data_IF_084866764167
#
_entry.id   IF_084866764167
#
_cell.length_a   1.000
_cell.length_b   1.000
_cell.length_c   1.000
_cell.angle_alpha   90.00
_cell.angle_beta   90.00
_cell.angle_gamma   90.00
#
_symmetry.space_group_name_H-M   'P 1'
#
loop_
_entity.id
_entity.type
_entity.pdbx_description
1 polymer ?
#
# COMPACT_ATOMS: atom_id res chain seq x y z
N UNK A 1 60.29 25.49 -39.52
CA UNK A 1 59.18 25.64 -37.96
C UNK A 1 58.12 25.44 -38.25
N UNK A 2 57.11 25.13 -37.84
CA UNK A 2 56.07 25.14 -38.38
C UNK A 2 55.26 24.38 -36.61
N UNK A 3 54.27 25.25 -36.17
CA UNK A 3 53.62 24.99 -35.30
C UNK A 3 52.34 24.13 -35.40
N UNK A 4 52.52 22.90 -34.55
CA UNK A 4 51.56 22.00 -34.72
C UNK A 4 50.30 22.85 -33.61
N UNK A 5 49.32 22.80 -34.28
CA UNK A 5 47.79 23.00 -33.50
C UNK A 5 47.78 21.79 -32.71
N UNK A 6 47.33 21.74 -31.27
CA UNK A 6 46.63 20.76 -30.68
C UNK A 6 45.26 21.27 -30.38
N UNK A 7 44.06 20.81 -31.21
CA UNK A 7 42.73 20.57 -31.11
C UNK A 7 42.46 19.41 -30.47
N UNK A 8 42.04 20.26 -28.93
CA UNK A 8 41.53 19.43 -27.53
C UNK A 8 39.96 19.02 -27.99
N UNK A 9 39.69 18.18 -28.62
CA UNK A 9 38.20 17.77 -28.89
C UNK A 9 38.12 16.95 -27.34
N UNK A 10 37.35 17.91 -26.87
CA UNK A 10 36.51 18.10 -26.04
C UNK A 10 35.31 16.67 -26.16
N UNK A 11 35.06 14.87 -26.00
CA UNK A 11 34.17 14.91 -26.06
C UNK A 11 33.14 14.93 -24.94
N UNK A 12 32.13 15.55 -25.44
CA UNK A 12 30.80 15.62 -24.53
C UNK A 12 29.86 14.04 -24.54
N UNK A 13 30.23 13.28 -22.91
CA UNK A 13 29.66 12.28 -23.01
C UNK A 13 28.33 12.38 -22.83
N UNK A 14 27.40 12.67 -24.01
CA UNK A 14 26.00 12.57 -23.10
C UNK A 14 25.67 11.21 -22.52
N UNK A 15 25.69 10.98 -20.90
CA UNK A 15 25.14 9.93 -20.36
C UNK A 15 24.02 9.94 -20.16
N UNK A 16 23.43 8.99 -21.09
CA UNK A 16 21.98 8.42 -20.79
C UNK A 16 22.09 8.26 -19.55
N UNK A 17 20.97 8.69 -19.05
CA UNK A 17 20.72 8.64 -17.18
C UNK A 17 20.62 7.34 -17.60
N UNK A 18 20.66 6.02 -17.01
CA UNK A 18 20.86 4.98 -16.68
C UNK A 18 20.16 4.93 -15.29
N UNK A 19 18.49 5.20 -15.22
CA UNK A 19 18.24 5.18 -13.70
C UNK A 19 18.07 3.81 -13.42
N UNK A 20 18.64 3.74 -12.75
CA UNK A 20 18.96 2.01 -11.85
C UNK A 20 17.94 1.08 -12.01
N UNK A 21 17.79 0.36 -12.33
CA UNK A 21 16.69 -0.73 -12.46
C UNK A 21 15.65 -1.01 -11.57
N UNK A 22 16.26 -0.83 -10.01
CA UNK A 22 15.12 0.04 -8.98
C UNK A 22 14.47 0.97 -9.23
N UNK A 23 14.63 2.05 -9.43
CA UNK A 23 14.05 3.03 -9.66
C UNK A 23 13.03 3.30 -11.05
N UNK A 24 13.34 2.05 -11.83
CA UNK A 24 12.61 2.17 -13.23
C UNK A 24 10.86 1.56 -12.45
N UNK A 25 10.77 0.55 -11.78
CA UNK A 25 9.64 0.32 -11.41
C UNK A 25 8.68 1.40 -10.43
N UNK A 26 9.81 2.05 -9.72
CA UNK A 26 9.31 3.38 -8.99
C UNK A 26 8.32 4.74 -10.15
N UNK A 27 9.24 4.84 -10.76
CA UNK A 27 9.39 5.55 -12.07
C UNK A 27 8.07 5.14 -12.67
N UNK A 28 7.95 4.24 -12.58
CA UNK A 28 6.41 3.40 -13.47
C UNK A 28 5.39 3.47 -12.53
N UNK A 29 5.32 3.09 -11.32
CA UNK A 29 4.51 3.62 -10.14
C UNK A 29 4.04 5.46 -10.75
N UNK A 30 4.94 6.13 -10.16
CA UNK A 30 4.71 7.32 -9.88
C UNK A 30 3.98 7.68 -11.50
N UNK A 31 4.17 7.60 -12.49
CA UNK A 31 3.64 7.65 -13.76
C UNK A 31 2.43 7.36 -14.40
N UNK A 32 1.96 6.40 -13.66
CA UNK A 32 0.67 5.72 -14.06
C UNK A 32 -0.23 5.83 -13.01
N UNK A 33 -1.60 6.00 -13.55
CA UNK A 33 -2.89 6.77 -12.80
C UNK A 33 -3.86 5.79 -12.39
N UNK A 34 -4.58 5.88 -11.27
CA UNK A 34 -5.89 5.33 -11.00
C UNK A 34 -6.84 6.43 -11.42
N UNK A 35 -7.86 6.07 -12.28
CA UNK A 35 -8.98 7.33 -12.68
C UNK A 35 -10.12 6.47 -11.29
N UNK A 36 -11.11 7.88 -11.36
CA UNK A 36 -12.21 7.82 -10.75
C UNK A 36 -13.19 6.41 -11.15
N UNK A 37 -13.32 5.86 -11.84
CA UNK A 37 -13.79 5.36 -12.17
C UNK A 37 -13.51 3.51 -11.15
N UNK A 38 -11.64 3.53 -11.62
CA UNK A 38 -11.22 2.18 -11.11
C UNK A 38 -11.39 2.56 -9.37
N UNK A 39 -10.97 3.59 -8.77
CA UNK A 39 -11.57 3.78 -7.33
C UNK A 39 -13.13 3.39 -7.20
N UNK A 40 -14.20 3.94 -8.24
CA UNK A 40 -15.14 3.64 -7.73
C UNK A 40 -15.48 1.89 -7.81
N UNK A 41 -14.72 1.09 -8.62
CA UNK A 41 -15.20 -0.22 -8.67
C UNK A 41 -14.49 -0.63 -7.70
N UNK A 42 -13.46 -0.37 -6.71
CA UNK A 42 -12.84 -0.74 -5.94
C UNK A 42 -13.72 -0.39 -4.64
N UNK A 43 -14.47 0.77 -4.84
CA UNK A 43 -15.73 0.69 -3.41
C UNK A 43 -16.65 0.17 -3.92
N UNK A 44 -17.23 -0.70 -5.08
CA UNK A 44 -18.55 -1.22 -5.37
C UNK A 44 -19.82 -0.56 -4.49
N UNK A 45 -20.68 -1.55 -3.91
CA UNK A 45 -21.97 -0.81 -2.90
C UNK A 45 -21.52 -0.27 -1.58
N UNK A 46 -20.54 0.35 -1.47
CA UNK A 46 -20.27 1.15 -0.21
C UNK A 46 -20.89 2.39 -0.22
N UNK A 47 -21.89 2.70 0.77
CA UNK A 47 -22.72 3.88 0.63
C UNK A 47 -22.53 5.37 0.51
N UNK A 48 -22.81 6.40 0.11
CA UNK A 48 -22.39 7.25 -0.32
C UNK A 48 -21.78 8.39 0.91
N UNK A 49 -21.98 8.11 1.79
CA UNK A 49 -21.24 8.87 3.00
C UNK A 49 -19.77 7.79 3.14
N UNK A 50 -19.68 6.52 2.81
CA UNK A 50 -18.56 5.61 2.75
C UNK A 50 -17.94 5.77 1.45
N UNK A 51 -18.32 6.29 0.88
CA UNK A 51 -17.78 7.07 -0.89
C UNK A 51 -16.81 8.31 -0.20
N UNK A 52 -17.46 9.33 0.02
CA UNK A 52 -16.80 10.13 1.00
C UNK A 52 -16.19 9.66 1.55
N UNK A 53 -15.99 8.46 2.56
CA UNK A 53 -14.74 8.42 3.49
C UNK A 53 -14.26 7.63 2.30
N UNK A 54 -14.23 7.06 1.17
CA UNK A 54 -13.26 6.79 -0.07
C UNK A 54 -12.36 7.66 -0.56
N UNK A 55 -13.14 8.91 0.01
CA UNK A 55 -11.40 9.66 -0.77
C UNK A 55 -10.28 8.92 0.22
N UNK A 56 -10.52 7.92 1.26
CA UNK A 56 -9.71 7.48 2.01
C UNK A 56 -9.46 5.94 1.70
N UNK A 57 -9.89 5.98 -0.04
CA UNK A 57 -9.27 4.79 -1.17
C UNK A 57 -8.12 5.29 -0.91
N UNK A 58 -7.80 6.09 -1.61
CA UNK A 58 -5.99 6.76 -1.29
C UNK A 58 -5.59 6.42 -0.12
N UNK A 59 -6.07 6.69 1.13
CA UNK A 59 -5.60 6.30 2.33
C UNK A 59 -5.56 4.66 2.55
N UNK A 60 -6.72 3.82 1.98
CA UNK A 60 -6.28 2.30 1.92
C UNK A 60 -5.73 2.07 1.20
N UNK A 61 -4.80 2.92 0.45
CA UNK A 61 -3.79 2.25 -0.48
C UNK A 61 -2.36 1.78 0.10
N UNK A 62 -2.41 2.61 1.11
CA UNK A 62 -1.02 2.94 2.09
C UNK A 62 -1.20 1.47 2.45
N UNK A 63 -1.94 1.19 3.70
CA UNK A 63 -2.15 -0.18 4.25
C UNK A 63 -2.02 -1.05 3.25
N UNK A 64 -2.71 -1.02 2.11
CA UNK A 64 -2.59 -2.60 1.20
C UNK A 64 -0.90 -2.61 0.65
N UNK A 65 -0.54 -1.17 0.12
CA UNK A 65 0.82 -1.34 -0.37
C UNK A 65 2.14 -2.36 0.90
N UNK A 66 1.67 -1.59 2.21
CA UNK A 66 2.35 -2.12 3.75
C UNK A 66 1.70 -3.59 3.70
N UNK A 67 0.54 -3.96 3.13
CA UNK A 67 0.62 -5.96 3.48
C UNK A 67 0.94 -6.38 2.08
N UNK A 68 1.47 -6.00 1.35
CA UNK A 68 2.10 -6.64 0.44
C UNK A 68 3.88 -6.52 0.61
N UNK A 69 4.06 -5.53 0.89
CA UNK A 69 5.14 -5.60 1.56
C UNK A 69 5.29 -6.61 3.12
N UNK A 70 4.81 -6.63 3.45
CA UNK A 70 4.86 -7.95 4.75
C UNK A 70 4.87 -9.35 4.46
N UNK A 71 4.01 -9.66 3.30
CA UNK A 71 4.14 -10.69 2.22
C UNK A 71 4.87 -11.16 1.81
N UNK A 72 5.32 -10.02 1.30
CA UNK A 72 6.75 -10.57 0.26
C UNK A 72 8.24 -10.35 1.55
N UNK A 73 8.26 -9.58 2.29
CA UNK A 73 9.11 -10.27 3.81
C UNK A 73 8.92 -11.27 4.04
N UNK A 74 7.69 -11.74 4.59
CA UNK A 74 7.11 -12.97 4.96
C UNK A 74 7.89 -14.30 3.99
N UNK A 75 7.22 -13.94 2.52
CA UNK A 75 7.97 -15.00 1.76
C UNK A 75 9.60 -14.96 1.55
N UNK A 76 10.47 -13.78 1.65
CA UNK A 76 11.40 -13.53 1.67
C UNK A 76 12.56 -14.12 3.09
N UNK A 77 12.06 -14.36 4.44
CA UNK A 77 12.60 -14.80 5.35
C UNK A 77 12.03 -16.56 5.40
N UNK A 78 10.96 -16.72 4.50
CA UNK A 78 10.70 -18.27 4.83
C UNK A 78 9.53 -18.79 5.80
N UNK A 79 8.96 -17.36 5.95
CA UNK A 79 7.53 -18.07 7.53
C UNK A 79 6.48 -17.90 6.45
N UNK A 80 5.12 -18.56 6.70
CA UNK A 80 3.75 -19.03 6.21
C UNK A 80 3.58 -17.56 6.57
N UNK A 81 2.48 -17.38 5.20
CA UNK A 81 1.63 -16.09 5.16
C UNK A 81 0.36 -15.64 5.58
N UNK A 82 0.09 -16.68 6.45
CA UNK A 82 -1.05 -16.92 7.53
C UNK A 82 -0.81 -15.90 8.60
N UNK A 83 -1.54 -14.85 8.69
CA UNK A 83 -1.57 -14.02 9.64
C UNK A 83 -2.47 -14.55 10.45
N UNK A 84 -2.57 -14.40 11.96
CA UNK A 84 -3.76 -14.14 12.66
C UNK A 84 -3.67 -12.83 12.85
N UNK A 85 -5.00 -12.38 12.90
CA UNK A 85 -5.30 -10.88 12.67
C UNK A 85 -4.95 -10.29 14.30
N UNK A 86 -4.24 -9.41 14.51
CA UNK A 86 -3.85 -8.67 15.89
C UNK A 86 -4.06 -6.88 15.75
N UNK A 87 -4.65 -6.25 16.80
CA UNK A 87 -4.49 -5.19 17.00
C UNK A 87 -3.02 -4.44 16.67
N UNK A 88 -3.28 -3.44 15.79
CA UNK A 88 -2.15 -2.03 15.61
C UNK A 88 -1.62 -2.46 17.64
N UNK A 89 0.17 -2.81 17.12
CA UNK A 89 0.57 -2.38 18.47
C UNK A 89 2.10 -1.29 17.81
N UNK A 90 2.01 -0.03 17.90
CA UNK A 90 2.84 0.97 17.96
C UNK A 90 4.31 0.11 17.49
N UNK A 91 5.23 0.49 16.73
CA UNK A 91 6.72 0.82 16.85
C UNK A 91 7.41 0.92 18.52
N UNK A 92 7.95 0.27 19.34
CA UNK A 92 8.63 -0.12 20.58
C UNK A 92 7.69 -0.58 21.86
N UNK A 93 6.34 -0.93 21.09
CA UNK A 93 5.01 -1.46 22.44
C UNK A 93 6.40 -2.30 23.47
N UNK A 94 6.89 -3.62 22.27
CA UNK A 94 7.18 -4.82 23.00
C UNK A 94 8.55 -4.35 24.03
N UNK A 95 8.10 -4.59 25.22
CA UNK A 95 9.71 -4.66 26.29
C UNK A 95 10.33 -6.07 25.90
N UNK A 96 11.76 -5.81 26.43
CA UNK A 96 13.34 -6.65 26.34
C UNK A 96 12.25 -8.01 26.99
N UNK A 97 11.40 -7.79 28.19
CA UNK A 97 11.20 -8.87 28.45
C UNK A 97 10.23 -9.68 27.61
N UNK A 98 9.46 -9.79 27.07
CA UNK A 98 8.48 -9.87 25.99
C UNK A 98 9.09 -10.01 25.18
N UNK A 99 10.48 -10.03 24.39
CA UNK A 99 11.44 -10.12 23.27
C UNK A 99 12.14 -11.41 23.60
N UNK A 100 12.63 -11.56 25.13
CA UNK A 100 13.34 -12.64 25.66
C UNK A 100 12.32 -13.66 25.93
N UNK A 101 10.84 -13.59 26.38
CA UNK A 101 10.01 -15.01 26.77
C UNK A 101 9.89 -15.95 25.20
N UNK A 102 9.95 -15.00 23.65
CA UNK A 102 9.53 -15.88 22.82
C UNK A 102 10.61 -16.90 22.27
N UNK A 103 10.88 -18.38 21.88
CA UNK A 103 11.86 -19.05 21.67
C UNK A 103 12.21 -19.40 20.40
N UNK A 104 11.40 -19.03 19.75
CA UNK A 104 11.82 -19.30 18.32
C UNK A 104 11.66 -18.05 17.45
N UNK A 105 12.64 -18.07 16.40
CA UNK A 105 12.58 -16.68 15.43
C UNK A 105 11.20 -16.50 14.64
N UNK A 106 10.25 -17.03 14.59
CA UNK A 106 9.60 -17.45 14.02
C UNK A 106 8.18 -16.46 14.96
N UNK A 107 8.29 -17.24 16.39
CA UNK A 107 7.58 -15.97 17.28
C UNK A 107 8.18 -14.47 17.67
N UNK A 108 9.49 -14.46 17.39
CA UNK A 108 10.23 -13.30 17.51
C UNK A 108 9.34 -12.15 16.33
N UNK A 109 8.93 -12.69 14.99
CA UNK A 109 8.74 -12.01 13.94
C UNK A 109 7.45 -11.54 14.58
N UNK A 110 7.01 -12.78 14.53
CA UNK A 110 5.04 -12.89 14.79
C UNK A 110 5.01 -11.35 16.08
N UNK A 111 5.53 -11.53 16.83
CA UNK A 111 5.66 -10.16 17.64
C UNK A 111 6.17 -8.84 17.82
N UNK A 112 7.27 -9.02 16.31
CA UNK A 112 7.47 -7.46 16.17
C UNK A 112 6.81 -7.18 14.47
N UNK A 113 6.24 -7.82 13.77
CA UNK A 113 5.49 -7.48 12.74
C UNK A 113 4.55 -6.71 12.91
N UNK A 114 4.29 -4.96 12.47
CA UNK A 114 3.39 -4.40 12.64
C UNK A 114 2.13 -4.68 12.03
N UNK A 115 1.30 -4.07 12.48
CA UNK A 115 -0.51 -4.32 11.85
C UNK A 115 -0.73 -2.71 11.81
N UNK A 116 -1.07 -2.67 10.81
CA UNK A 116 -1.44 -0.94 10.03
C UNK A 116 -3.11 -1.00 10.64
N UNK A 117 -3.48 -1.66 11.58
CA UNK A 117 -5.23 -0.85 11.61
C UNK A 117 -5.18 -1.00 13.36
N UNK A 118 -5.27 0.44 13.86
CA UNK A 118 -6.20 0.24 15.06
C UNK A 118 -7.71 -0.05 15.34
N UNK A 119 -7.04 -1.23 15.92
CA UNK A 119 -8.88 -1.49 16.72
C UNK A 119 -9.43 -0.45 17.11
N UNK A 120 -9.33 0.68 17.70
CA UNK A 120 -9.77 1.15 18.68
C UNK A 120 -10.76 2.54 17.21
N UNK A 121 -10.71 1.83 16.23
CA UNK A 121 -11.85 2.32 15.53
C UNK A 121 -12.93 0.97 15.39
N UNK A 122 -13.92 0.74 16.22
CA UNK A 122 -15.19 0.12 16.49
C UNK A 122 -15.56 -0.05 15.29
N UNK A 123 -15.65 0.47 13.79
CA UNK A 123 -16.37 1.13 12.72
C UNK A 123 -15.96 -0.77 11.80
N UNK A 124 -15.02 -1.43 12.06
CA UNK A 124 -15.09 -2.42 11.29
C UNK A 124 -14.63 -4.34 12.07
N UNK A 125 -15.49 -4.96 11.93
CA UNK A 125 -15.31 -6.54 12.46
C UNK A 125 -13.69 -6.96 11.57
N UNK A 126 -12.78 -7.34 12.14
CA UNK A 126 -11.25 -7.38 11.84
C UNK A 126 -11.66 -8.93 10.50
N UNK A 127 -12.47 -9.49 10.28
CA UNK A 127 -13.01 -10.25 9.38
C UNK A 127 -13.55 -9.02 7.92
N UNK A 128 -14.15 -8.25 8.25
CA UNK A 128 -14.55 -7.51 7.17
C UNK A 128 -13.46 -6.54 6.79
N UNK A 129 -12.31 -5.96 7.78
CA UNK A 129 -11.04 -5.48 6.83
C UNK A 129 -10.08 -6.50 6.42
N UNK A 130 -9.86 -7.65 6.88
CA UNK A 130 -9.58 -8.44 5.81
C UNK A 130 -9.91 -8.57 4.62
N UNK A 131 -11.38 -8.65 4.55
CA UNK A 131 -11.75 -8.93 2.92
C UNK A 131 -11.73 -7.44 2.21
N UNK A 132 -11.70 -6.51 2.53
CA UNK A 132 -11.41 -5.06 2.00
C UNK A 132 -10.67 -5.52 1.76
N UNK A 133 -9.49 -5.39 2.78
CA UNK A 133 -7.49 -5.10 2.07
C UNK A 133 -7.46 -6.41 1.60
N UNK A 134 -8.13 -7.24 1.07
CA UNK A 134 -8.12 -8.24 -0.23
C UNK A 134 -7.94 -8.19 -1.13
N UNK A 135 -9.26 -7.05 -1.12
CA UNK A 135 -9.24 -6.50 -2.53
C UNK A 135 -8.61 -5.47 -3.24
N UNK A 136 -8.23 -4.45 -2.19
CA UNK A 136 -7.01 -3.31 -2.22
C UNK A 136 -5.79 -4.23 -3.03
N UNK A 137 -4.92 -5.21 -1.79
CA UNK A 137 -4.37 -5.67 -2.41
C UNK A 137 -4.00 -6.33 -4.14
N UNK A 138 -5.19 -7.44 -4.06
CA UNK A 138 -5.43 -7.84 -5.45
C UNK A 138 -5.83 -6.89 -6.68
N UNK A 139 -6.44 -5.96 -6.47
CA UNK A 139 -6.44 -4.40 -7.42
C UNK A 139 -4.98 -3.76 -7.69
N UNK A 140 -4.15 -4.19 -6.71
CA UNK A 140 -2.54 -3.59 -6.92
C UNK A 140 -1.75 -4.15 -7.54
N UNK A 141 -2.06 -5.67 -6.90
CA UNK A 141 -1.40 -6.76 -7.81
C UNK A 141 -1.86 -6.85 -9.31
N UNK A 142 -3.12 -6.22 -9.91
CA UNK A 142 -3.57 -6.29 -11.34
C UNK A 142 -2.67 -4.69 -12.01
N UNK A 143 -3.01 -4.11 -10.82
CA UNK A 143 -2.87 -2.66 -11.66
C UNK A 143 -1.37 -2.10 -11.65
N UNK A 144 -0.88 -2.61 -10.67
CA UNK A 144 1.03 -2.50 -10.22
C UNK A 144 1.35 -3.38 -9.42
N UNK A 145 1.75 -4.17 -10.56
CA UNK A 145 2.61 -5.68 -10.60
C UNK A 145 4.19 -5.07 -10.32
N UNK A 146 4.32 -3.96 -10.50
CA UNK A 146 6.15 -3.05 -10.17
C UNK A 146 5.79 -3.06 -8.75
N UNK A 147 4.56 -2.79 -8.17
CA UNK A 147 4.98 -2.89 -6.46
C UNK A 147 5.53 -4.02 -5.80
N UNK A 148 4.65 -5.25 -5.89
CA UNK A 148 5.49 -6.40 -5.48
C UNK A 148 6.80 -7.07 -6.18
N UNK A 149 7.07 -6.85 -6.98
CA UNK A 149 8.18 -6.78 -7.42
C UNK A 149 9.19 -6.28 -7.40
N UNK A 150 9.15 -4.92 -6.66
CA UNK A 150 9.88 -3.85 -6.24
C UNK A 150 10.28 -4.55 -4.71
N UNK A 151 9.00 -4.71 -3.86
CA UNK A 151 9.05 -5.43 -2.51
C UNK A 151 9.76 -6.73 -2.94
N UNK A 152 9.96 -7.50 -3.28
CA UNK A 152 10.28 -9.38 -3.83
C UNK A 152 11.29 -8.75 -4.01
N UNK A 153 12.22 -8.46 -5.20
CA UNK A 153 13.57 -7.98 -5.65
C UNK A 153 14.08 -6.88 -4.15
N UNK A 154 14.16 -5.77 -3.66
CA UNK A 154 15.11 -5.31 -2.86
C UNK A 154 14.98 -6.21 -1.76
N UNK A 155 13.55 -6.96 -0.98
CA UNK A 155 14.08 -7.90 0.26
C UNK A 155 14.61 -9.17 0.06
N UNK A 156 14.39 -9.42 -1.04
CA UNK A 156 15.53 -10.50 -1.57
C UNK A 156 16.60 -10.24 -1.67
N UNK A 157 17.18 -9.45 -2.27
CA UNK A 157 18.73 -8.59 -1.67
C UNK A 157 18.99 -8.03 -0.72
N UNK A 158 18.49 -8.24 -0.10
CA UNK A 158 18.62 -7.15 1.19
C UNK A 158 18.71 -8.06 2.32
N UNK A 159 18.01 -9.37 2.16
CA UNK A 159 18.19 -10.87 2.74
C UNK A 159 19.02 -11.48 2.35
N UNK A 160 19.78 -11.98 0.98
CA UNK A 160 20.99 -12.62 0.35
C UNK A 160 20.79 -13.60 0.70
N UNK A 161 22.22 -14.27 1.26
CA UNK A 161 22.30 -15.29 1.89
C UNK A 161 22.64 -15.44 3.41
N UNK A 162 22.01 -14.26 4.27
CA UNK A 162 21.73 -14.21 5.53
C UNK A 162 21.58 -15.22 6.35
N UNK A 163 21.34 -16.40 7.53
CA UNK A 163 20.89 -16.88 8.41
C UNK A 163 19.54 -15.83 8.32
N UNK A 164 18.05 -16.27 8.96
CA UNK A 164 17.38 -15.73 9.66
C UNK A 164 17.73 -15.79 10.89
N UNK A 165 17.91 -14.96 11.50
CA UNK A 165 18.05 -14.52 13.17
C UNK A 165 17.37 -13.51 13.59
N UNK A 166 16.91 -13.17 14.85
CA UNK A 166 16.83 -11.82 15.33
C UNK A 166 17.12 -10.53 14.95
N UNK A 167 18.33 -10.70 14.62
CA UNK A 167 19.21 -9.33 14.09
C UNK A 167 18.96 -8.94 12.55
N UNK A 168 18.77 -10.02 12.30
CA UNK A 168 18.31 -10.35 10.46
C UNK A 168 17.00 -9.73 10.59
N UNK A 169 16.17 -10.26 11.26
CA UNK A 169 14.60 -9.92 11.37
C UNK A 169 14.04 -8.14 11.22
N UNK A 170 15.46 -7.86 12.50
CA UNK A 170 15.05 -6.44 12.84
C UNK A 170 15.52 -5.41 11.59
N UNK A 171 16.64 -5.96 11.52
CA UNK A 171 17.02 -5.48 10.15
C UNK A 171 16.31 -5.28 8.55
N UNK A 172 15.87 -6.40 8.56
CA UNK A 172 14.73 -6.74 7.49
C UNK A 172 13.38 -5.97 7.79
N UNK A 173 13.12 -5.47 8.64
CA UNK A 173 11.87 -4.48 9.29
C UNK A 173 12.38 -3.06 8.54
N UNK A 174 13.53 -2.49 8.98
CA UNK A 174 14.09 -1.53 8.66
C UNK A 174 14.11 -1.56 7.24
N UNK A 175 14.36 -2.50 6.60
CA UNK A 175 14.63 -2.53 4.63
C UNK A 175 13.02 -2.61 4.00
N UNK A 176 11.75 -2.86 5.02
CA UNK A 176 10.51 -3.22 5.22
C UNK A 176 10.23 -1.63 4.85
N UNK A 177 10.50 -0.92 5.57
CA UNK A 177 10.26 0.63 6.11
C UNK A 177 10.84 1.65 4.98
N UNK A 178 11.23 1.67 4.55
CA UNK A 178 12.67 2.29 3.70
C UNK A 178 12.11 2.04 2.43
N UNK A 179 11.70 0.60 2.08
CA UNK A 179 11.15 0.31 0.61
C UNK A 179 9.44 1.03 0.74
N UNK A 180 8.94 0.48 1.68
CA UNK A 180 7.39 1.27 1.85
C UNK A 180 7.49 2.60 1.33
N UNK A 181 8.10 3.36 2.38
CA UNK A 181 8.18 4.79 2.07
C UNK A 181 8.84 5.23 1.11
N UNK A 182 9.60 4.52 -0.33
CA UNK A 182 9.90 5.21 -1.26
C UNK A 182 8.48 4.54 -2.66
N UNK A 183 7.90 3.31 -2.09
CA UNK A 183 6.62 3.25 -3.12
C UNK A 183 5.17 4.01 -2.57
N UNK A 184 5.43 4.15 -1.20
CA UNK A 184 3.85 5.47 -1.11
C UNK A 184 4.36 6.77 -2.36
N UNK A 185 5.43 7.06 -1.32
CA UNK A 185 5.85 8.25 -2.22
C UNK A 185 5.59 8.03 -3.88
N UNK A 186 6.08 7.11 -4.20
CA UNK A 186 5.91 7.23 -6.00
C UNK A 186 4.57 7.36 -6.33
N UNK A 187 3.39 6.49 -5.44
CA UNK A 187 2.13 6.24 -5.39
C UNK A 187 1.72 7.69 -4.86
N UNK A 188 2.23 8.28 -3.83
CA UNK A 188 1.47 9.71 -3.96
C UNK A 188 1.59 10.61 -5.25
N UNK A 189 3.00 10.65 -5.80
CA UNK A 189 3.38 11.43 -7.04
C UNK A 189 2.10 10.78 -7.94
N UNK A 190 2.08 9.80 -8.24
CA UNK A 190 0.89 9.00 -8.90
C UNK A 190 -0.12 9.83 -8.98
N UNK A 191 -1.02 10.05 -7.48
CA UNK A 191 -2.33 10.55 -7.54
C UNK A 191 -2.01 12.01 -7.38
N UNK A 192 -1.27 12.54 -7.17
CA UNK A 192 -0.84 14.02 -7.29
C UNK A 192 -0.86 14.69 -8.81
N UNK A 193 -0.30 13.96 -9.08
CA UNK A 193 -0.59 14.19 -10.75
C UNK A 193 -2.13 14.32 -11.58
N UNK A 194 -2.77 12.61 -11.50
CA UNK A 194 -3.81 12.32 -11.79
C UNK A 194 -5.26 13.65 -11.25
N UNK A 195 -5.21 13.71 -9.86
CA UNK A 195 -6.12 15.08 -9.17
C UNK A 195 -5.92 16.36 -10.35
N UNK A 196 -4.77 16.65 -10.88
CA UNK A 196 -5.08 17.77 -11.95
C UNK A 196 -5.35 17.60 -13.35
N UNK A 197 -5.91 16.35 -14.20
CA UNK A 197 -6.19 15.88 -15.27
C UNK A 197 -7.87 15.34 -15.33
N UNK A 198 -8.30 14.98 -14.00
CA UNK A 198 -9.67 14.08 -13.63
C UNK A 198 -10.73 14.75 -12.75
N UNK A 199 -10.46 16.03 -12.41
CA UNK A 199 -10.99 16.73 -11.35
C UNK A 199 -11.55 18.26 -12.12
N UNK A 200 -12.07 18.24 -13.53
CA UNK A 200 -12.61 19.02 -14.24
C UNK A 200 -13.92 18.57 -13.57
N UNK A 201 -14.86 19.45 -12.68
CA UNK A 201 -15.95 19.43 -11.67
C UNK A 201 -16.97 19.14 -12.07
N UNK A 202 -17.34 18.87 -13.62
CA UNK A 202 -18.28 17.97 -14.80
C UNK A 202 -18.57 16.60 -14.20
N UNK A 203 -17.56 15.51 -14.32
CA UNK A 203 -17.33 14.52 -14.00
C UNK A 203 -17.71 13.87 -12.72
N UNK A 204 -17.47 14.42 -11.69
CA UNK A 204 -18.45 14.47 -10.64
C UNK A 204 -19.91 14.39 -9.92
N UNK A 205 -20.88 15.89 -10.72
CA UNK A 205 -21.63 16.18 -10.33
C UNK A 205 -22.75 15.06 -11.39
N UNK A 206 -21.91 14.12 -12.42
CA UNK A 206 -23.01 12.78 -13.10
C UNK A 206 -23.57 12.12 -12.75
N UNK A 207 -22.66 11.76 -11.28
CA UNK A 207 -23.02 10.69 -10.70
C UNK A 207 -24.85 10.62 -10.17
N UNK A 208 -25.94 9.33 -10.64
CA UNK A 208 -27.15 9.66 -10.13
C UNK A 208 -26.94 9.60 -8.83
N UNK A 209 -27.65 10.15 -7.76
CA UNK A 209 -28.30 9.64 -6.38
C UNK A 209 -28.98 8.94 -6.73
N UNK A 210 -28.28 7.33 -6.60
CA UNK A 210 -29.51 6.38 -6.85
C UNK A 210 -30.49 6.30 -5.56
N UNK A 211 -31.73 6.81 -6.12
CA UNK A 211 -33.10 7.01 -6.03
C UNK A 211 -33.27 5.55 -4.89
N UNK A 212 -33.05 5.28 -3.92
CA UNK A 212 -33.73 3.90 -3.09
C UNK A 212 -33.64 4.64 -1.28
N UNK A 213 -33.57 5.75 -0.96
CA UNK A 213 -34.08 6.38 0.01
C UNK A 213 -35.99 6.49 0.52
N UNK A 214 -36.26 6.70 -0.60
CA UNK A 214 -37.81 6.83 -0.31
C UNK A 214 -38.80 5.41 0.31
N UNK A 215 -38.37 4.44 -0.19
CA UNK A 215 -39.41 3.29 -0.50
C UNK A 215 -39.30 2.70 0.96
N UNK A 216 -38.05 3.01 2.20
CA UNK A 216 -38.53 2.34 3.41
C UNK A 216 -39.10 3.00 4.54
N UNK A 217 -39.59 4.53 4.16
CA UNK A 217 -40.74 5.36 5.05
C UNK A 217 -41.82 4.94 4.77
N UNK A 218 -42.22 4.48 4.10
CA UNK A 218 -43.69 4.11 3.29
C UNK A 218 -44.16 2.84 4.26
N UNK A 219 -43.26 2.19 4.23
CA UNK A 219 -43.78 0.86 5.01
C UNK A 219 -43.67 0.18 6.64
N UNK A 220 -43.36 1.56 6.71
CA UNK A 220 -43.22 1.21 8.67
C UNK A 220 -44.47 1.75 9.40
N UNK A 221 -45.17 3.25 8.44
CA UNK A 221 -46.74 4.10 9.34
C UNK A 221 -47.80 3.46 8.95
N UNK A 222 -47.99 1.55 8.56
CA UNK A 222 -49.25 1.37 8.85
C UNK A 222 -49.66 0.17 9.86
N UNK A 223 -49.30 -0.04 10.60
CA UNK A 223 -49.09 -0.68 12.13
C UNK A 223 -49.39 0.31 13.06
N UNK A 224 -50.12 1.44 13.47
CA UNK A 224 -50.90 1.66 15.09
C UNK A 224 -51.55 2.83 14.64
N UNK A 225 -52.89 1.86 14.60
CA UNK A 225 -54.77 1.90 14.49
C UNK A 225 -54.99 1.11 15.49
N UNK A 226 -55.29 0.74 17.02
CA UNK A 226 -55.54 0.34 17.34
C UNK A 226 -54.93 -0.18 18.51
N UNK A 227 -55.63 0.88 19.79
CA UNK A 227 -56.55 1.00 21.25
C UNK A 227 -57.22 2.04 21.89
#
# INVERSE_FOLDING_TARGET
>A
MWPTIFIFLVAYSHAKSITPPEEADLVKISNTCITVKEYQELAGNFTTVVIIQMYTAAEMLGPAIADIGLEELRYAIGFPLVRPWKPFVPENMHTEAEKAAVSTIEEYYDLMEPHYYDPSEDWFDGQKMKKVMAKFVAFLDRRFPEIRNYYRKNLKTSLGNRKVDRDTVDEMFEKLWEITKKVKEAQSKSYSKCSRDDLSTESLMKVPLTEKMSNKEAEGKKDMKTV
#
